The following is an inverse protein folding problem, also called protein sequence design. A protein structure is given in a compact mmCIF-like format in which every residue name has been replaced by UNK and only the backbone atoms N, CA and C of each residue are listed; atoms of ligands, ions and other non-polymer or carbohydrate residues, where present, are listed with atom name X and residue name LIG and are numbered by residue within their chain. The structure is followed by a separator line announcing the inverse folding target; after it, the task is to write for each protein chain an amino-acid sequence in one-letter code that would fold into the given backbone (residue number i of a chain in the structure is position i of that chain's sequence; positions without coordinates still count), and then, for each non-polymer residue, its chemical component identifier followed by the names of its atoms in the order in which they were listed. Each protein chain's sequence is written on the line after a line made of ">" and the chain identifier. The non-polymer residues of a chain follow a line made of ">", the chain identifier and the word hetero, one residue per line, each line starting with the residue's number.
data_IF_561033669761
#
_entry.id   IF_561033669761
#
_cell.length_a   1.000
_cell.length_b   1.000
_cell.length_c   1.000
_cell.angle_alpha   90.00
_cell.angle_beta   90.00
_cell.angle_gamma   90.00
#
_symmetry.space_group_name_H-M   'P 1'
#
loop_
_entity.id
_entity.type
_entity.pdbx_description
1 polymer ?
#
# COMPACT_ATOMS: atom_id res chain seq x y z
N UNK A 1 -26.53 -2.28 14.82
CA UNK A 1 -26.57 -1.03 15.23
C UNK A 1 -26.02 -0.79 17.14
N UNK A 2 -24.97 -0.02 17.67
CA UNK A 2 -24.36 -0.38 18.52
C UNK A 2 -24.86 1.13 19.18
N UNK A 3 -24.64 1.36 20.65
CA UNK A 3 -24.79 2.13 21.47
C UNK A 3 -23.90 3.05 22.39
N UNK A 4 -23.75 4.67 21.64
CA UNK A 4 -23.09 5.29 23.13
C UNK A 4 -23.87 6.21 24.05
N UNK A 5 -23.12 5.59 25.52
CA UNK A 5 -23.93 5.63 26.01
C UNK A 5 -23.58 6.74 27.45
N UNK A 6 -24.28 7.51 27.52
CA UNK A 6 -23.98 8.50 28.66
C UNK A 6 -24.59 9.02 29.89
N UNK A 7 -24.91 8.53 30.95
CA UNK A 7 -25.65 9.12 31.57
C UNK A 7 -27.23 8.45 31.49
N UNK A 8 -28.16 9.07 31.19
CA UNK A 8 -29.61 8.59 30.70
C UNK A 8 -29.51 8.89 29.39
N UNK A 9 -28.55 9.50 28.16
CA UNK A 9 -28.89 9.64 27.48
C UNK A 9 -28.15 8.20 26.40
N UNK A 10 -28.41 8.11 25.35
CA UNK A 10 -28.17 7.30 24.67
C UNK A 10 -28.02 7.82 23.19
N UNK A 11 -27.03 7.49 22.15
CA UNK A 11 -27.14 7.72 20.78
C UNK A 11 -26.81 6.72 20.39
N UNK A 12 -27.90 6.14 18.98
CA UNK A 12 -27.71 4.92 18.45
C UNK A 12 -26.78 5.14 17.15
N UNK A 13 -25.82 4.04 16.82
CA UNK A 13 -24.86 4.47 15.76
C UNK A 13 -24.98 3.46 14.67
N UNK A 14 -24.91 3.46 13.77
CA UNK A 14 -24.91 2.44 12.27
C UNK A 14 -23.97 3.07 11.39
N UNK A 15 -23.31 2.49 11.03
CA UNK A 15 -22.63 2.83 9.70
C UNK A 15 -23.04 0.94 8.82
N UNK A 16 -23.47 1.26 7.24
CA UNK A 16 -23.66 0.87 6.51
C UNK A 16 -23.03 0.40 5.28
N UNK A 17 -22.74 -0.62 4.85
CA UNK A 17 -22.00 -0.89 3.90
C UNK A 17 -22.59 -0.18 2.23
N UNK A 18 -23.81 0.14 2.25
CA UNK A 18 -24.45 0.81 1.35
C UNK A 18 -24.32 2.40 1.36
N UNK A 19 -23.83 3.21 2.80
CA UNK A 19 -23.43 4.47 2.52
C UNK A 19 -21.73 4.34 2.84
N UNK A 20 -21.12 3.10 2.34
CA UNK A 20 -19.42 3.43 2.46
C UNK A 20 -19.18 3.22 1.19
N UNK A 21 -18.22 4.15 0.66
CA UNK A 21 -17.60 3.64 -0.86
C UNK A 21 -16.04 4.90 -0.89
N UNK A 22 -15.57 4.27 -1.72
CA UNK A 22 -14.11 4.27 -1.91
C UNK A 22 -13.81 5.27 -2.98
N UNK A 23 -13.24 6.46 -3.05
CA UNK A 23 -13.28 8.01 -3.98
C UNK A 23 -11.63 7.86 -3.97
N UNK A 24 -11.12 8.88 -5.12
CA UNK A 24 -10.01 8.97 -5.43
C UNK A 24 -9.57 10.04 -4.60
N UNK A 25 -8.29 10.46 -4.07
CA UNK A 25 -7.83 11.63 -3.04
C UNK A 25 -6.44 11.83 -3.90
N UNK A 26 -6.11 13.55 -3.50
CA UNK A 26 -4.85 13.80 -3.89
C UNK A 26 -3.88 12.69 -3.52
N UNK A 27 -3.11 12.38 -4.09
CA UNK A 27 -2.18 11.30 -3.09
C UNK A 27 -2.64 9.83 -2.67
N UNK A 28 -3.33 9.44 -3.25
CA UNK A 28 -4.20 8.31 -2.60
C UNK A 28 -5.26 8.03 -2.94
N UNK A 29 -6.34 7.40 -1.91
CA UNK A 29 -7.52 7.05 -1.83
C UNK A 29 -8.39 7.44 -0.74
N UNK A 30 -9.45 7.61 -0.32
CA UNK A 30 -10.74 7.75 0.71
C UNK A 30 -11.71 7.00 0.56
N UNK A 31 -11.94 6.21 1.55
CA UNK A 31 -13.03 5.79 2.08
C UNK A 31 -13.83 6.67 2.78
N UNK A 32 -15.18 6.81 2.27
CA UNK A 32 -16.17 7.65 2.65
C UNK A 32 -17.48 6.84 3.39
N UNK A 33 -17.46 7.02 4.85
CA UNK A 33 -17.99 5.93 5.45
C UNK A 33 -19.15 6.94 6.00
N UNK A 34 -20.44 6.95 5.56
CA UNK A 34 -21.73 7.84 6.24
C UNK A 34 -22.00 7.01 7.70
N UNK A 35 -21.72 7.82 9.00
CA UNK A 35 -22.26 6.97 9.96
C UNK A 35 -24.15 8.14 10.14
N UNK A 36 -25.08 7.53 10.63
CA UNK A 36 -25.86 7.18 11.12
C UNK A 36 -25.59 7.39 12.39
N UNK A 37 -26.67 8.94 13.18
CA UNK A 37 -26.33 8.68 14.65
C UNK A 37 -27.89 8.97 15.19
N UNK A 38 -28.50 7.66 15.31
CA UNK A 38 -29.62 8.67 16.17
C UNK A 38 -29.52 9.28 17.55
N UNK A 39 -30.34 10.13 17.80
CA UNK A 39 -30.36 10.75 18.90
C UNK A 39 -31.86 10.79 19.69
N UNK A 40 -31.75 11.09 21.07
CA UNK A 40 -33.41 11.59 21.84
C UNK A 40 -33.14 12.75 21.65
N UNK A 41 -34.97 12.87 21.70
CA UNK A 41 -35.49 14.32 21.60
C UNK A 41 -34.69 15.49 22.68
N UNK A 42 -34.17 16.50 22.50
CA UNK A 42 -33.84 17.67 23.50
C UNK A 42 -35.14 19.06 23.46
N UNK A 43 -34.73 19.16 24.67
CA UNK A 43 -35.67 20.78 24.66
C UNK A 43 -34.92 21.62 24.41
N UNK A 44 -33.74 21.95 24.63
CA UNK A 44 -32.17 22.88 24.55
C UNK A 44 -31.39 22.59 23.54
N UNK A 45 -31.39 23.30 22.45
CA UNK A 45 -30.30 23.58 21.66
C UNK A 45 -28.68 23.78 22.63
N UNK A 46 -27.64 23.08 21.59
CA UNK A 46 -26.44 23.92 22.07
C UNK A 46 -25.33 23.04 22.99
N UNK A 47 -25.19 21.46 22.64
CA UNK A 47 -24.46 20.54 22.98
C UNK A 47 -23.69 20.35 21.87
N UNK A 48 -22.51 20.09 21.79
CA UNK A 48 -22.09 19.06 21.01
C UNK A 48 -21.50 17.53 21.29
N UNK A 49 -21.55 16.84 20.69
CA UNK A 49 -20.82 15.61 20.80
C UNK A 49 -19.28 15.48 19.69
N UNK A 50 -18.32 15.56 20.39
CA UNK A 50 -16.71 15.28 19.78
C UNK A 50 -16.91 13.75 19.35
N UNK A 51 -16.56 13.30 17.95
CA UNK A 51 -16.26 11.98 17.63
C UNK A 51 -15.15 11.60 17.36
N UNK A 52 -14.53 10.89 18.17
CA UNK A 52 -13.10 10.63 17.16
C UNK A 52 -13.44 9.16 16.39
N UNK A 53 -13.06 8.35 15.03
CA UNK A 53 -13.63 7.52 14.52
C UNK A 53 -12.41 6.68 13.79
N UNK A 54 -11.70 5.77 15.17
CA UNK A 54 -10.82 4.93 14.10
C UNK A 54 -11.08 3.84 12.62
N UNK A 55 -10.34 3.71 11.90
CA UNK A 55 -10.84 2.48 10.86
C UNK A 55 -9.63 1.97 11.26
N UNK A 56 -10.19 0.73 11.15
CA UNK A 56 -9.70 -0.67 10.97
C UNK A 56 -9.88 -1.58 10.11
N UNK A 57 -8.48 -2.54 9.39
CA UNK A 57 -9.12 -3.35 8.00
C UNK A 57 -8.57 -4.65 9.02
N UNK A 58 -8.37 -5.76 7.78
CA UNK A 58 -7.79 -6.80 8.39
C UNK A 58 -6.63 -7.63 7.51
N UNK A 59 -5.90 -8.02 7.92
CA UNK A 59 -4.75 -8.96 7.00
C UNK A 59 -4.52 -10.05 7.16
N UNK A 60 -3.80 -10.88 6.27
CA UNK A 60 -4.12 -12.18 6.04
C UNK A 60 -4.15 -13.37 6.62
N UNK A 61 -2.93 -13.66 7.48
CA UNK A 61 -2.40 -14.35 9.04
C UNK A 61 -1.70 -14.27 9.93
N UNK A 62 -2.15 -13.58 11.16
CA UNK A 62 -3.44 -13.85 11.73
C UNK A 62 -3.91 -12.50 11.65
N UNK A 63 -5.17 -12.37 11.53
CA UNK A 63 -6.24 -11.71 11.66
C UNK A 63 -5.74 -10.87 12.10
N UNK A 64 -4.99 -9.59 11.74
CA UNK A 64 -3.99 -8.23 11.99
C UNK A 64 -4.78 -6.99 12.19
N UNK A 65 -6.06 -7.12 13.22
CA UNK A 65 -6.87 -5.63 13.25
C UNK A 65 -5.38 -4.55 13.07
N UNK A 66 -5.34 -3.60 11.97
CA UNK A 66 -4.77 -3.01 11.75
C UNK A 66 -5.27 -1.54 11.68
N UNK A 67 -4.95 -0.71 12.37
CA UNK A 67 -5.29 0.98 12.22
C UNK A 67 -4.77 1.12 10.59
N UNK A 68 -5.85 1.99 10.13
CA UNK A 68 -6.09 2.43 8.71
C UNK A 68 -5.85 4.05 8.84
N UNK A 69 -6.95 4.32 9.85
CA UNK A 69 -6.95 5.80 9.46
C UNK A 69 -7.77 6.36 11.01
N UNK A 70 -7.28 7.32 11.45
CA UNK A 70 -8.73 8.48 12.68
C UNK A 70 -9.06 9.64 11.92
N UNK A 71 -10.28 9.94 11.85
CA UNK A 71 -11.11 11.10 12.01
C UNK A 71 -11.94 11.50 13.16
N UNK A 72 -11.90 12.52 12.72
CA UNK A 72 -12.12 14.21 14.23
C UNK A 72 -13.38 14.71 13.86
N UNK A 73 -14.87 15.01 14.29
CA UNK A 73 -15.32 15.38 13.95
C UNK A 73 -16.38 15.68 15.29
N UNK A 74 -17.45 17.03 14.57
CA UNK A 74 -17.71 17.76 16.29
C UNK A 74 -19.65 17.21 15.20
N UNK A 75 -20.74 16.85 15.80
CA UNK A 75 -21.49 17.19 15.65
C UNK A 75 -22.33 18.49 16.83
N UNK A 76 -22.76 19.15 16.07
CA UNK A 76 -23.79 20.56 16.88
C UNK A 76 -25.17 19.28 16.85
N UNK A 77 -26.20 19.80 17.76
CA UNK A 77 -26.69 18.75 18.24
C UNK A 77 -28.25 20.33 17.81
N UNK A 78 -29.79 19.70 17.34
CA UNK A 78 -30.44 20.60 16.92
C UNK A 78 -31.70 19.68 17.35
N UNK A 79 -32.68 20.37 17.72
CA UNK A 79 -33.91 19.87 18.80
C UNK A 79 -34.81 19.04 17.60
N UNK A 80 -35.07 19.42 16.61
CA UNK A 80 -35.86 19.10 15.45
C UNK A 80 -35.00 17.34 14.83
N UNK A 81 -33.42 17.63 14.79
CA UNK A 81 -33.59 16.20 14.05
C UNK A 81 -33.06 15.12 14.63
N UNK A 82 -33.58 14.28 14.87
CA UNK A 82 -33.83 13.00 15.42
C UNK A 82 -32.34 11.66 14.87
N UNK A 83 -31.95 12.25 13.61
CA UNK A 83 -30.92 11.18 13.03
C UNK A 83 -30.07 12.10 12.55
N UNK A 84 -28.69 12.41 12.82
CA UNK A 84 -27.67 12.61 11.72
C UNK A 84 -27.11 12.02 11.15
N UNK A 85 -26.31 12.10 9.95
CA UNK A 85 -26.19 11.58 8.95
C UNK A 85 -24.40 12.38 8.64
N UNK A 86 -23.59 12.02 9.38
CA UNK A 86 -22.36 12.18 9.34
C UNK A 86 -21.72 11.44 8.61
N UNK A 87 -20.51 12.49 8.17
CA UNK A 87 -19.49 12.19 6.95
C UNK A 87 -18.08 12.02 7.16
N UNK A 88 -17.80 10.84 7.51
CA UNK A 88 -16.35 10.37 7.86
C UNK A 88 -15.52 9.83 6.38
N UNK A 89 -14.68 10.87 6.26
CA UNK A 89 -14.03 10.83 5.04
C UNK A 89 -12.31 9.86 5.83
N UNK A 90 -11.95 9.08 5.36
CA UNK A 90 -10.47 7.97 5.55
C UNK A 90 -9.90 8.08 4.52
N UNK A 91 -8.55 9.21 4.69
CA UNK A 91 -7.22 8.79 4.09
C UNK A 91 -7.18 7.75 4.04
N UNK A 92 -6.88 6.89 2.72
CA UNK A 92 -6.34 5.23 2.45
C UNK A 92 -5.17 5.65 1.11
N UNK A 93 -3.83 5.34 2.04
CA UNK A 93 -2.76 5.30 0.49
C UNK A 93 -3.04 3.85 -0.24
N UNK A 94 -1.93 3.85 -1.55
CA UNK A 94 -2.32 2.90 -2.38
C UNK A 94 -1.80 1.79 -2.05
N UNK A 95 -0.81 2.04 -0.94
CA UNK A 95 -0.58 0.87 -0.26
C UNK A 95 -1.23 0.06 0.77
N UNK A 96 -2.11 1.03 1.61
CA UNK A 96 -2.69 0.37 2.30
C UNK A 96 -3.98 -0.23 1.66
N UNK A 97 -4.48 0.14 0.41
CA UNK A 97 -5.20 -0.34 -0.51
C UNK A 97 -4.93 -1.61 -1.10
N UNK A 98 -3.91 -1.67 -1.47
CA UNK A 98 -2.93 -2.91 -1.98
C UNK A 98 -3.00 -4.12 -0.82
N UNK A 99 -2.26 -3.89 0.19
CA UNK A 99 -2.73 -4.80 1.58
C UNK A 99 -3.82 -5.25 1.46
N UNK A 100 -5.25 -4.36 1.87
CA UNK A 100 -6.32 -4.75 2.41
C UNK A 100 -6.68 -5.56 0.90
N UNK A 101 -6.28 -5.56 -0.33
CA UNK A 101 -6.81 -6.22 -1.46
C UNK A 101 -6.16 -7.80 -1.65
N UNK A 102 -4.72 -7.75 -1.17
CA UNK A 102 -3.74 -8.99 -0.71
C UNK A 102 -4.39 -9.74 0.65
N UNK A 103 -4.71 -9.39 1.36
CA UNK A 103 -5.70 -9.79 2.46
C UNK A 103 -6.80 -10.62 2.32
N UNK A 104 -7.52 -9.82 1.34
CA UNK A 104 -9.46 -10.00 0.96
C UNK A 104 -9.79 -11.54 0.69
N UNK A 105 -10.03 -12.13 1.24
CA UNK A 105 -10.98 -13.47 0.56
C UNK A 105 -12.30 -13.15 1.14
N UNK A 106 -13.22 -13.08 -0.12
CA UNK A 106 -14.11 -12.48 -0.17
C UNK A 106 -14.51 -11.09 -0.52
N UNK A 107 -15.33 -11.01 0.91
CA UNK A 107 -16.15 -9.49 1.04
C UNK A 107 -14.85 -8.99 1.60
N UNK A 108 -15.06 -7.19 1.36
CA UNK A 108 -14.07 -6.98 2.15
C UNK A 108 -14.60 -6.65 3.47
N UNK A 109 -14.28 -5.89 4.96
CA UNK A 109 -14.07 -5.84 5.74
C UNK A 109 -13.66 -4.70 6.74
N UNK A 110 -14.52 -3.77 7.42
CA UNK A 110 -13.76 -2.83 8.53
C UNK A 110 -14.53 -2.43 9.69
N UNK A 111 -13.73 -2.47 10.83
CA UNK A 111 -13.66 -2.27 11.70
C UNK A 111 -13.92 -0.76 12.07
N UNK A 112 -14.94 0.08 12.54
CA UNK A 112 -14.81 1.33 12.75
C UNK A 112 -15.37 1.98 14.41
N UNK A 113 -14.08 1.60 15.09
CA UNK A 113 -14.54 2.50 16.80
C UNK A 113 -14.43 3.79 16.97
N UNK A 114 -15.77 4.21 17.01
CA UNK A 114 -15.95 5.40 17.50
C UNK A 114 -16.30 5.50 19.02
N UNK A 115 -15.03 6.60 18.93
CA UNK A 115 -15.01 7.40 20.36
C UNK A 115 -15.94 8.46 20.44
N UNK A 116 -16.97 8.87 21.54
CA UNK A 116 -17.79 9.80 21.98
C UNK A 116 -17.36 10.66 23.03
N UNK A 117 -17.45 12.05 22.87
CA UNK A 117 -17.02 12.71 23.99
C UNK A 117 -18.28 13.77 24.35
N UNK A 118 -18.76 13.78 25.30
CA UNK A 118 -19.52 14.69 25.76
C UNK A 118 -19.17 15.73 26.65
N UNK A 119 -18.41 16.91 26.73
CA UNK A 119 -17.86 18.12 27.30
C UNK A 119 -19.12 18.62 28.48
N UNK A 120 -20.03 18.09 28.72
CA UNK A 120 -21.00 18.43 29.61
C UNK A 120 -21.30 16.88 30.89
N UNK A 121 -21.18 15.73 30.17
CA UNK A 121 -21.75 14.78 30.84
C UNK A 121 -21.17 14.43 32.15
N UNK A 122 -21.85 13.74 33.24
CA UNK A 122 -21.04 13.41 34.67
C UNK A 122 -20.36 12.21 34.61
N UNK A 123 -18.88 12.08 35.35
CA UNK A 123 -17.36 12.20 35.66
C UNK A 123 -16.79 12.56 34.14
N UNK A 124 -15.48 11.86 34.57
CA UNK A 124 -14.30 12.44 33.89
C UNK A 124 -13.93 11.18 32.89
N UNK A 125 -13.78 11.16 31.66
CA UNK A 125 -13.34 12.05 30.56
C UNK A 125 -14.89 12.44 29.93
N UNK A 126 -16.12 11.49 30.71
CA UNK A 126 -17.59 12.09 29.74
C UNK A 126 -17.26 11.50 28.00
N UNK A 127 -16.93 10.20 28.17
CA UNK A 127 -16.43 9.44 26.92
C UNK A 127 -16.92 8.17 26.86
N UNK A 128 -17.37 7.47 25.93
CA UNK A 128 -18.02 6.52 26.03
C UNK A 128 -17.85 5.95 24.29
N UNK A 129 -18.01 4.47 24.19
CA UNK A 129 -17.05 3.59 22.75
C UNK A 129 -18.04 2.93 22.13
N UNK A 130 -17.73 2.60 20.83
CA UNK A 130 -19.29 1.61 20.28
C UNK A 130 -18.28 1.18 19.18
N UNK A 131 -18.08 0.37 18.35
CA UNK A 131 -17.52 -0.80 17.37
C UNK A 131 -18.19 -0.98 16.36
N UNK A 132 -18.81 -0.13 15.42
CA UNK A 132 -19.56 -0.89 14.20
C UNK A 132 -18.57 -1.74 13.10
N UNK A 133 -18.94 -2.51 12.47
CA UNK A 133 -18.71 -3.51 11.38
C UNK A 133 -19.06 -3.10 10.11
N UNK A 134 -18.79 -2.87 9.11
CA UNK A 134 -18.65 -2.57 7.61
C UNK A 134 -18.21 -4.26 6.98
N UNK A 135 -18.98 -4.58 6.09
CA UNK A 135 -18.91 -5.48 5.36
C UNK A 135 -19.17 -5.46 4.06
N UNK A 136 -18.48 -5.46 2.90
CA UNK A 136 -18.77 -4.56 1.53
C UNK A 136 -18.47 -5.57 0.44
N UNK A 137 -19.43 -6.24 -0.13
CA UNK A 137 -19.88 -7.17 -0.38
C UNK A 137 -18.58 -7.04 -2.45
N UNK A 138 -18.00 -8.40 -2.23
CA UNK A 138 -16.51 -8.59 -3.35
C UNK A 138 -17.36 -7.77 -4.53
N UNK A 139 -18.24 -7.85 -5.48
CA UNK A 139 -18.97 -7.27 -6.32
C UNK A 139 -18.67 -6.02 -6.58
N UNK A 140 -19.53 -5.10 -5.78
CA UNK A 140 -19.27 -4.09 -5.56
C UNK A 140 -18.04 -3.21 -4.81
N UNK A 141 -17.37 -3.94 -4.49
CA UNK A 141 -16.07 -3.64 -3.84
C UNK A 141 -14.79 -3.64 -5.16
N UNK A 142 -15.13 -4.32 -5.82
CA UNK A 142 -14.28 -4.58 -7.00
C UNK A 142 -14.90 -3.68 -8.12
N UNK A 143 -16.25 -3.14 -7.81
CA UNK A 143 -16.75 -2.25 -8.90
C UNK A 143 -16.36 -0.91 -8.40
N UNK A 144 -16.15 -0.66 -7.35
CA UNK A 144 -15.63 0.79 -7.06
C UNK A 144 -13.94 0.27 -7.13
N UNK A 145 -13.42 -0.06 -7.00
CA UNK A 145 -11.51 -0.12 -7.31
C UNK A 145 -12.09 0.21 -9.30
N UNK A 146 -12.45 -0.45 -9.80
CA UNK A 146 -12.74 -0.29 -11.41
C UNK A 146 -12.61 1.43 -11.62
N UNK A 147 -13.84 2.04 -10.94
CA UNK A 147 -14.57 3.25 -11.04
C UNK A 147 -13.32 4.30 -10.41
N UNK A 148 -12.18 3.79 -10.15
CA UNK A 148 -10.67 4.52 -9.61
C UNK A 148 -9.82 5.08 -10.98
N UNK A 149 -10.00 4.09 -12.16
CA UNK A 149 -9.17 3.81 -13.06
C UNK A 149 -9.30 5.38 -13.57
N UNK A 150 -9.60 6.98 -13.96
CA UNK A 150 -8.94 7.38 -14.27
C UNK A 150 -7.85 8.02 -14.37
N UNK A 151 -7.16 7.35 -12.95
CA UNK A 151 -6.22 7.71 -12.31
C UNK A 151 -5.42 6.09 -11.96
N UNK A 152 -5.81 5.07 -12.82
CA UNK A 152 -5.02 4.08 -12.71
C UNK A 152 -3.94 3.82 -13.52
N UNK A 153 -2.63 4.44 -12.47
CA UNK A 153 -1.62 3.39 -12.87
C UNK A 153 -1.88 2.81 -11.80
N UNK A 154 -0.89 1.62 -12.12
CA UNK A 154 -0.79 -0.01 -12.06
C UNK A 154 0.25 0.39 -10.49
N UNK A 155 -0.42 0.70 -9.11
CA UNK A 155 0.58 1.24 -8.44
C UNK A 155 1.36 -0.47 -7.77
N UNK A 156 2.40 -1.20 -8.64
CA UNK A 156 2.93 -2.25 -7.97
C UNK A 156 3.78 -1.84 -6.85
N UNK A 157 3.14 -2.07 -5.27
CA UNK A 157 4.33 -1.73 -4.57
C UNK A 157 5.63 -2.68 -4.51
N UNK A 158 6.63 -2.33 -5.03
CA UNK A 158 7.79 -3.12 -5.43
C UNK A 158 8.45 -2.85 -3.75
N UNK A 159 8.21 -3.84 -2.99
CA UNK A 159 8.74 -3.57 -1.33
C UNK A 159 10.57 -3.76 -1.74
N UNK A 160 11.16 -3.21 -1.24
CA UNK A 160 12.99 -3.44 -0.78
C UNK A 160 12.59 -4.33 0.10
N UNK A 161 13.71 -4.64 0.18
CA UNK A 161 14.05 -6.22 0.99
C UNK A 161 14.79 -6.02 1.49
N UNK A 162 14.73 -4.80 2.98
CA UNK A 162 15.20 -4.44 3.70
C UNK A 162 15.54 -5.06 4.77
N UNK A 163 14.41 -5.92 5.23
CA UNK A 163 14.74 -7.08 6.49
C UNK A 163 15.12 -8.39 5.95
N UNK A 164 15.67 -8.30 5.02
CA UNK A 164 16.23 -9.61 4.38
C UNK A 164 17.76 -9.03 4.51
N UNK A 165 18.23 -9.71 5.50
CA UNK A 165 19.97 -9.80 5.65
C UNK A 165 20.85 -9.93 4.26
N UNK A 166 20.46 -10.90 3.49
CA UNK A 166 21.17 -11.00 1.98
C UNK A 166 20.71 -10.25 1.14
N UNK A 167 19.95 -9.66 1.19
CA UNK A 167 19.51 -8.32 -0.04
C UNK A 167 19.76 -7.03 0.01
N UNK A 168 19.59 -6.81 1.54
CA UNK A 168 19.60 -5.01 2.12
C UNK A 168 20.57 -4.38 1.59
N UNK A 169 21.77 -5.41 0.82
CA UNK A 169 22.20 -3.76 0.29
C UNK A 169 21.46 -3.94 -1.21
N UNK A 170 21.41 -4.67 -1.82
CA UNK A 170 20.48 -4.71 -3.49
C UNK A 170 19.40 -3.46 -3.07
N UNK A 171 18.59 -3.80 -2.18
CA UNK A 171 17.91 -3.23 -1.34
C UNK A 171 17.93 -0.98 -1.65
N UNK A 172 18.87 -1.28 -0.93
CA UNK A 172 19.71 0.36 -0.94
C UNK A 172 20.21 1.15 -1.89
N UNK A 173 20.94 -0.04 -2.86
CA UNK A 173 20.70 0.77 -4.40
C UNK A 173 20.09 1.06 -5.08
N UNK A 174 18.89 0.20 -4.82
CA UNK A 174 17.62 0.77 -5.46
C UNK A 174 16.58 1.90 -5.34
N UNK A 175 17.08 1.96 -3.82
CA UNK A 175 16.23 3.55 -3.02
C UNK A 175 16.72 4.07 -3.54
N UNK A 176 18.58 4.31 -3.57
CA UNK A 176 19.38 5.48 -3.83
C UNK A 176 18.73 5.94 -5.37
N UNK A 177 19.12 4.68 -6.14
CA UNK A 177 18.47 4.93 -7.38
C UNK A 177 16.88 5.75 -7.57
N UNK A 178 16.00 5.88 -6.44
CA UNK A 178 14.80 6.61 -6.62
C UNK A 178 15.42 7.70 -6.01
N UNK A 179 16.40 8.18 -5.20
CA UNK A 179 16.46 9.31 -4.58
C UNK A 179 17.36 9.85 -5.76
N UNK A 180 18.00 9.29 -6.77
CA UNK A 180 18.39 9.74 -7.65
C UNK A 180 17.15 10.75 -8.60
N UNK A 181 16.48 9.87 -8.86
CA UNK A 181 15.48 9.68 -10.00
C UNK A 181 14.61 11.33 -9.85
N UNK A 182 14.40 11.07 -7.86
CA UNK A 182 13.66 12.70 -7.43
C UNK A 182 14.60 14.01 -7.36
N UNK A 183 15.99 13.51 -7.34
CA UNK A 183 17.01 14.75 -7.33
C UNK A 183 17.01 15.08 -8.94
N UNK A 184 16.43 14.38 -10.08
CA UNK A 184 16.65 15.12 -11.45
C UNK A 184 17.90 14.78 -12.11
N UNK A 185 18.43 13.07 -11.34
CA UNK A 185 19.83 12.56 -12.09
C UNK A 185 19.28 11.49 -12.63
N UNK A 186 19.00 11.53 -13.90
CA UNK A 186 18.52 9.77 -14.14
C UNK A 186 19.78 9.23 -14.80
N UNK A 187 20.82 9.68 -15.47
CA UNK A 187 22.02 9.04 -15.34
C UNK A 187 22.34 8.48 -14.79
N UNK A 188 22.51 9.07 -12.84
CA UNK A 188 23.63 8.57 -12.34
C UNK A 188 22.03 7.43 -11.78
N UNK A 189 21.10 7.51 -11.32
CA UNK A 189 20.03 6.27 -11.51
C UNK A 189 20.34 5.41 -12.06
N UNK A 190 20.71 5.38 -13.58
CA UNK A 190 20.76 4.16 -14.10
C UNK A 190 22.45 3.51 -13.72
N UNK A 191 23.03 4.22 -13.29
CA UNK A 191 24.33 3.33 -12.88
C UNK A 191 23.75 2.87 -11.43
N UNK A 192 23.34 3.24 -11.05
CA UNK A 192 22.82 2.57 -9.47
C UNK A 192 22.28 1.40 -9.81
N UNK A 193 20.88 1.24 -10.65
CA UNK A 193 20.25 0.36 -10.89
C UNK A 193 21.09 -0.77 -12.21
N UNK A 194 21.73 -0.59 -12.74
CA UNK A 194 22.87 -1.13 -13.20
C UNK A 194 23.40 -2.26 -11.72
N UNK A 195 24.41 -1.31 -11.18
CA UNK A 195 25.02 -1.87 -9.91
C UNK A 195 23.59 -3.38 -9.29
N UNK A 196 22.25 -2.88 -9.16
CA UNK A 196 21.22 -3.82 -8.81
C UNK A 196 21.31 -4.59 -10.03
N UNK A 197 21.44 -4.84 -11.30
CA UNK A 197 21.09 -6.23 -12.25
C UNK A 197 22.58 -6.68 -11.89
N UNK A 198 23.44 -5.90 -11.89
CA UNK A 198 25.08 -6.76 -11.66
C UNK A 198 24.95 -7.84 -10.30
N UNK A 199 24.10 -7.25 -9.17
CA UNK A 199 24.48 -8.37 -8.05
C UNK A 199 23.02 -9.38 -8.15
N UNK A 200 21.57 -9.29 -9.41
CA UNK A 200 20.86 -10.01 -9.56
C UNK A 200 21.35 -11.25 -10.39
N UNK A 201 22.53 -10.56 -11.39
CA UNK A 201 22.97 -11.41 -12.12
C UNK A 201 23.79 -12.54 -11.27
N UNK A 202 24.78 -12.14 -10.82
CA UNK A 202 25.23 -13.27 -9.39
C UNK A 202 24.90 -14.31 -8.46
N UNK A 203 23.58 -13.69 -8.39
CA UNK A 203 22.59 -14.34 -7.15
C UNK A 203 21.22 -15.34 -7.75
N UNK A 204 21.15 -14.88 -8.83
CA UNK A 204 19.98 -15.55 -9.94
C UNK A 204 20.21 -16.99 -10.18
N UNK A 205 19.41 -17.87 -9.60
CA UNK A 205 19.57 -19.08 -10.07
C UNK A 205 19.10 -19.60 -11.34
N UNK A 206 19.42 -18.40 -12.75
CA UNK A 206 18.79 -18.37 -13.82
C UNK A 206 19.82 -19.06 -15.06
N UNK A 207 19.72 -19.76 -15.56
CA UNK A 207 20.50 -20.32 -17.23
C UNK A 207 20.32 -19.69 -17.99
N UNK A 208 22.13 -19.51 -18.27
CA UNK A 208 22.18 -18.41 -19.50
C UNK A 208 21.69 -19.37 -21.04
N UNK A 209 20.97 -19.11 -21.44
CA UNK A 209 20.60 -20.05 -22.69
C UNK A 209 21.81 -19.69 -23.52
N UNK A 210 21.90 -20.65 -24.87
CA UNK A 210 22.71 -20.95 -26.32
C UNK A 210 22.40 -19.40 -26.51
N UNK A 211 23.59 -19.11 -27.88
CA UNK A 211 23.44 -18.05 -28.67
C UNK A 211 22.03 -17.94 -29.66
N UNK A 212 22.13 -19.12 -30.04
CA UNK A 212 21.26 -19.83 -31.34
C UNK A 212 20.04 -19.89 -30.98
N UNK A 213 19.60 -20.19 -29.34
CA UNK A 213 18.31 -21.37 -28.90
C UNK A 213 17.24 -20.37 -28.99
N UNK A 214 16.01 -20.83 -29.52
CA UNK A 214 14.94 -19.80 -30.25
C UNK A 214 13.83 -19.61 -28.83
N UNK A 215 13.63 -18.85 -29.02
CA UNK A 215 12.41 -18.28 -27.69
C UNK A 215 11.55 -19.57 -27.53
N UNK A 216 10.96 -20.04 -28.28
CA UNK A 216 10.12 -21.34 -27.59
C UNK A 216 10.41 -22.51 -27.26
N UNK A 217 12.25 -22.65 -27.56
CA UNK A 217 12.69 -23.63 -26.89
C UNK A 217 13.60 -23.46 -25.70
N UNK A 218 13.48 -21.72 -24.90
CA UNK A 218 14.22 -21.65 -23.68
C UNK A 218 12.91 -22.17 -22.52
N UNK A 219 13.43 -22.86 -21.40
CA UNK A 219 13.43 -22.60 -19.84
C UNK A 219 12.63 -21.70 -19.95
N UNK A 220 11.88 -21.86 -18.45
CA UNK A 220 11.67 -20.85 -17.53
C UNK A 220 12.86 -20.34 -16.47
N UNK A 221 13.73 -20.40 -16.45
CA UNK A 221 14.96 -20.14 -16.29
C UNK A 221 15.86 -19.01 -17.20
N UNK A 222 15.96 -19.79 -18.13
CA UNK A 222 16.55 -18.95 -19.41
C UNK A 222 16.03 -18.25 -19.79
N UNK A 223 14.39 -17.77 -20.02
CA UNK A 223 13.47 -16.61 -20.08
C UNK A 223 13.63 -15.51 -19.53
N UNK A 224 14.04 -15.96 -17.88
CA UNK A 224 14.38 -14.69 -16.37
C UNK A 224 15.40 -14.81 -17.28
N UNK A 225 16.51 -14.73 -17.53
CA UNK A 225 17.49 -14.56 -17.96
C UNK A 225 18.11 -13.69 -19.06
N UNK A 226 17.12 -13.71 -20.08
CA UNK A 226 16.90 -12.97 -21.11
C UNK A 226 16.09 -11.48 -20.72
N UNK A 227 15.86 -11.61 -20.54
CA UNK A 227 14.62 -10.74 -19.02
C UNK A 227 16.12 -10.09 -18.35
N UNK A 228 16.58 -10.24 -17.77
CA UNK A 228 17.68 -9.68 -16.62
C UNK A 228 18.67 -8.83 -18.03
N UNK A 229 19.41 -10.50 -19.01
CA UNK A 229 20.13 -9.39 -20.02
C UNK A 229 19.93 -8.03 -20.95
N UNK A 230 18.65 -8.42 -21.44
CA UNK A 230 17.94 -7.12 -21.75
C UNK A 230 18.06 -6.05 -20.93
N UNK A 231 17.73 -6.06 -19.82
CA UNK A 231 17.70 -4.69 -19.35
C UNK A 231 19.35 -4.51 -18.29
N UNK A 232 20.14 -5.20 -18.68
CA UNK A 232 21.55 -5.29 -18.33
C UNK A 232 22.53 -4.56 -19.49
N UNK A 233 21.86 -5.07 -20.79
CA UNK A 233 22.30 -4.41 -22.29
C UNK A 233 21.81 -2.81 -22.42
N UNK A 234 20.57 -2.52 -22.27
CA UNK A 234 19.84 -0.80 -21.73
C UNK A 234 20.60 -0.24 -20.92
N UNK A 235 20.99 -0.27 -19.94
CA UNK A 235 21.37 -0.24 -18.83
C UNK A 235 23.49 0.20 -18.94
N UNK A 236 23.96 -0.40 -19.70
CA UNK A 236 25.55 -0.47 -20.06
C UNK A 236 25.92 0.95 -20.75
N UNK A 237 24.95 1.11 -21.47
CA UNK A 237 25.08 2.59 -21.87
C UNK A 237 25.34 3.68 -20.93
N UNK A 238 24.82 3.54 -19.95
CA UNK A 238 24.98 4.63 -18.86
C UNK A 238 26.42 4.78 -18.36
N UNK A 239 27.32 3.76 -18.56
CA UNK A 239 28.88 3.53 -18.13
C UNK A 239 29.78 3.31 -19.13
N UNK A 240 29.38 3.46 -20.45
CA UNK A 240 30.45 3.68 -21.13
C UNK A 240 30.44 5.10 -22.09
N UNK A 241 31.81 5.69 -22.27
CA UNK A 241 31.39 7.08 -23.39
C UNK A 241 32.37 6.83 -24.31
N UNK A 242 31.67 5.39 -24.85
CA UNK A 242 32.46 5.34 -26.28
C UNK A 242 32.04 5.89 -27.48
N UNK A 243 32.49 5.69 -28.50
CA UNK A 243 31.75 6.66 -29.80
C UNK A 243 30.34 6.34 -30.44
N UNK A 244 29.62 5.03 -29.30
CA UNK A 244 28.54 4.92 -29.82
C UNK A 244 27.60 5.27 -28.45
N UNK A 245 27.66 5.16 -27.10
CA UNK A 245 27.05 5.89 -26.23
C UNK A 245 27.38 7.38 -25.46
N UNK A 246 28.55 7.71 -26.04
CA UNK A 246 28.65 9.18 -26.07
C UNK A 246 27.65 10.33 -25.54
N UNK A 247 26.87 9.96 -27.06
CA UNK A 247 25.75 10.99 -26.92
C UNK A 247 24.01 10.31 -27.02
N UNK A 248 23.89 9.96 -25.79
CA UNK A 248 23.24 9.19 -25.29
C UNK A 248 22.49 9.99 -24.18
N UNK A 249 21.10 10.53 -24.32
CA UNK A 249 20.36 11.17 -23.40
C UNK A 249 19.24 10.02 -22.75
N UNK A 250 19.44 10.40 -21.60
CA UNK A 250 18.72 9.73 -20.82
C UNK A 250 17.67 10.48 -19.94
N UNK A 251 16.20 10.09 -20.11
CA UNK A 251 15.06 10.78 -19.78
C UNK A 251 14.71 9.75 -18.10
N UNK A 252 13.92 10.83 -17.25
CA UNK A 252 13.51 10.40 -16.22
C UNK A 252 12.41 9.19 -16.34
N UNK A 253 11.53 9.22 -17.52
CA UNK A 253 10.83 8.04 -17.85
C UNK A 253 11.89 6.73 -17.82
N UNK A 254 12.58 6.73 -18.48
CA UNK A 254 13.18 5.41 -18.68
C UNK A 254 14.27 5.40 -17.85
N UNK A 255 14.50 5.84 -16.96
CA UNK A 255 15.22 5.49 -15.64
C UNK A 255 14.13 5.25 -14.71
N UNK A 256 12.86 5.54 -14.85
CA UNK A 256 11.77 5.01 -13.73
C UNK A 256 11.03 3.57 -14.68
N UNK A 257 11.67 3.53 -15.47
CA UNK A 257 10.90 2.31 -16.40
C UNK A 257 12.10 1.12 -16.20
N UNK A 258 12.99 1.11 -16.34
CA UNK A 258 14.37 0.49 -15.59
C UNK A 258 14.33 0.47 -13.94
N UNK A 259 14.11 1.00 -13.09
CA UNK A 259 13.92 0.66 -12.16
C UNK A 259 12.62 -0.12 -11.65
N UNK A 260 11.57 0.29 -11.81
CA UNK A 260 10.37 -0.44 -11.74
C UNK A 260 10.84 -2.20 -12.36
N UNK A 261 11.08 -2.07 -13.84
CA UNK A 261 11.48 -3.63 -14.26
C UNK A 261 12.40 -4.33 -13.53
N UNK A 262 13.77 -3.58 -12.71
CA UNK A 262 14.47 -4.37 -12.16
C UNK A 262 14.47 -4.41 -10.50
N UNK A 263 13.14 -3.49 -10.16
CA UNK A 263 12.92 -3.68 -8.70
C UNK A 263 11.68 -5.07 -8.50
N UNK A 264 10.88 -5.15 -9.58
CA UNK A 264 10.40 -6.10 -9.82
C UNK A 264 10.88 -7.85 -10.55
N UNK A 265 12.37 -7.25 -10.92
CA UNK A 265 12.76 -8.49 -11.61
C UNK A 265 13.55 -9.48 -10.31
N UNK A 266 13.98 -8.65 -9.07
CA UNK A 266 14.66 -8.83 -8.50
C UNK A 266 13.67 -9.73 -6.97
N UNK A 267 12.78 -9.52 -6.92
CA UNK A 267 11.53 -10.39 -6.35
C UNK A 267 11.86 -11.64 -6.69
N UNK A 268 11.80 -11.91 -7.99
CA UNK A 268 11.84 -13.88 -8.51
C UNK A 268 13.38 -14.45 -8.35
N UNK A 269 14.07 -13.09 -7.78
CA UNK A 269 15.47 -13.98 -7.13
C UNK A 269 14.65 -14.77 -5.77
N UNK A 270 15.66 -16.12 -5.38
CA UNK A 270 15.20 -17.03 -4.17
C UNK A 270 15.74 -16.44 -3.09
N UNK A 271 14.60 -16.10 -2.03
CA UNK A 271 15.30 -15.57 -1.24
C UNK A 271 16.41 -16.27 -0.36
N UNK A 272 16.02 -17.47 -0.32
CA UNK A 272 18.15 -18.03 -0.11
C UNK A 272 18.88 -18.31 -0.77
N UNK A 273 19.74 -17.68 -0.97
CA UNK A 273 20.46 -17.82 -1.33
C UNK A 273 21.74 -18.73 -1.57
N UNK A 274 21.38 -19.77 -2.68
CA UNK A 274 22.18 -21.02 -2.43
C UNK A 274 23.71 -20.84 -1.85
N UNK A 275 24.38 -21.17 -0.65
CA UNK A 275 25.47 -20.82 -0.46
C UNK A 275 26.30 -22.27 -0.54
N UNK A 276 26.85 -21.96 -1.54
CA UNK A 276 28.13 -23.88 -1.62
C UNK A 276 28.53 -23.86 -0.18
N UNK A 277 28.50 -25.33 0.31
CA UNK A 277 28.97 -25.14 1.23
C UNK A 277 30.24 -25.32 1.36
N UNK A 278 31.36 -24.42 2.12
CA UNK A 278 32.51 -24.16 1.93
C UNK A 278 32.83 -25.68 2.70
N UNK A 279 33.73 -26.32 1.32
CA UNK A 279 34.20 -27.47 1.68
C UNK A 279 35.10 -27.20 2.89
N UNK A 280 35.46 -27.87 4.32
CA UNK A 280 36.48 -27.90 5.44
C UNK A 280 37.83 -28.07 4.80
N UNK A 281 38.69 -27.07 4.92
CA UNK A 281 39.99 -27.58 4.75
C UNK A 281 40.49 -28.47 5.62
N UNK A 282 40.95 -29.71 4.45
CA UNK A 282 41.31 -31.03 5.31
C UNK A 282 43.25 -30.51 5.87
N UNK A 283 43.23 -30.01 7.05
CA UNK A 283 44.87 -29.99 7.27
C UNK A 283 45.27 -31.39 7.44
N UNK A 284 46.11 -31.69 6.88
CA UNK A 284 47.07 -32.72 7.23
C UNK A 284 48.65 -32.69 7.97
#
# INVERSE_FOLDING_TARGET
>A
MQELRFDDIRFTLTASSDQTWLRPALGGHELHVQLAIGMPSFEKAGRILALEADLFGFGKVPVQRSRLARVTTNLAYTPVVTVHRVSLDFPLSSRQLHALEEARNGDIRFELDVCATLPRASGFPGSTQATEHISIAKSRWEQQLTQLSPSAAFEMAVPYPFGDPDRAEVGRTLREAQRLLTAGEPRAAILEIRRALEWIQENASWDKPGPRKEARQCSQTERWWRILDALYSQTSGAMHNDAITRDFTYSRAEAETLLAMTAALLRNVPAELNRQPVQPTTEG
#
